data_IF_097840661572
#
_entry.id   IF_097840661572
#
_cell.length_a   1.000
_cell.length_b   1.000
_cell.length_c   1.000
_cell.angle_alpha   90.00
_cell.angle_beta   90.00
_cell.angle_gamma   90.00
#
_symmetry.space_group_name_H-M   'P 1'
#
loop_
_entity.id
_entity.type
_entity.pdbx_description
1 polymer ?
#
# COMPACT_ATOMS: atom_id res chain seq x y z
N UNK A 1 -19.87 -3.78 -8.86
CA UNK A 1 -20.62 -3.80 -7.12
C UNK A 1 -20.90 -5.04 -6.78
N UNK A 2 -20.32 -5.81 -5.62
CA UNK A 2 -21.48 -6.84 -4.94
C UNK A 2 -22.17 -6.73 -3.73
N UNK A 3 -22.97 -6.49 -3.50
CA UNK A 3 -24.53 -6.30 -2.90
C UNK A 3 -24.31 -6.94 -1.42
N UNK A 4 -23.75 -6.33 0.04
CA UNK A 4 -23.98 -6.81 0.86
C UNK A 4 -24.05 -6.45 1.94
N UNK A 5 -25.36 -6.69 2.46
CA UNK A 5 -26.08 -6.41 3.64
C UNK A 5 -25.02 -6.51 5.31
N UNK A 6 -25.21 -5.33 5.79
CA UNK A 6 -24.53 -5.16 7.07
C UNK A 6 -24.93 -4.67 8.14
N UNK A 7 -25.32 -5.01 9.44
CA UNK A 7 -25.81 -3.69 9.97
C UNK A 7 -24.87 -3.21 10.76
N UNK A 8 -25.49 -1.99 11.17
CA UNK A 8 -24.43 -0.85 11.94
C UNK A 8 -25.20 -0.44 12.95
N UNK A 9 -24.49 -0.22 14.16
CA UNK A 9 -24.97 0.80 15.33
C UNK A 9 -25.39 1.73 14.94
N UNK A 10 -26.28 2.56 15.86
CA UNK A 10 -27.27 3.58 15.43
C UNK A 10 -25.82 4.75 15.89
N UNK A 11 -25.42 4.77 16.50
CA UNK A 11 -24.10 5.68 17.00
C UNK A 11 -23.08 5.38 15.44
N UNK A 12 -22.69 4.41 14.88
CA UNK A 12 -22.06 4.26 13.60
C UNK A 12 -22.73 5.01 12.66
N UNK A 13 -23.97 4.85 12.25
CA UNK A 13 -24.85 5.56 11.22
C UNK A 13 -24.71 6.98 11.63
N UNK A 14 -25.13 7.43 12.43
CA UNK A 14 -25.19 8.87 12.74
C UNK A 14 -23.77 9.22 12.52
N UNK A 15 -22.84 8.71 12.99
CA UNK A 15 -21.02 9.23 12.83
C UNK A 15 -20.78 9.50 11.10
N UNK A 16 -21.29 8.74 10.29
CA UNK A 16 -21.05 8.19 8.75
C UNK A 16 -21.59 9.40 8.31
N UNK A 17 -23.24 9.52 8.70
CA UNK A 17 -23.84 10.84 8.07
C UNK A 17 -23.51 11.90 8.26
N UNK A 18 -22.27 12.12 9.69
CA UNK A 18 -21.88 13.43 10.09
C UNK A 18 -20.39 13.54 9.14
N UNK A 19 -20.11 12.54 8.77
CA UNK A 19 -18.97 12.55 8.06
C UNK A 19 -19.23 12.82 6.36
N UNK A 20 -19.92 12.09 5.70
CA UNK A 20 -20.73 12.19 4.60
C UNK A 20 -21.43 13.85 4.32
N UNK A 21 -21.95 14.56 5.09
CA UNK A 21 -22.37 15.46 4.91
C UNK A 21 -21.42 16.57 5.48
N UNK A 22 -20.17 16.77 5.83
CA UNK A 22 -19.36 17.38 6.22
C UNK A 22 -18.05 17.17 4.84
N UNK A 23 -18.15 16.18 4.03
CA UNK A 23 -17.18 16.09 3.20
C UNK A 23 -17.52 16.44 1.62
N UNK A 24 -19.24 16.40 1.98
CA UNK A 24 -20.06 16.13 0.38
C UNK A 24 -20.28 15.47 -0.28
N UNK A 25 -19.96 14.14 -0.05
CA UNK A 25 -20.21 12.81 -0.47
C UNK A 25 -21.12 11.85 0.23
N UNK A 26 -21.67 10.96 -0.46
CA UNK A 26 -22.92 9.71 -0.20
C UNK A 26 -22.36 8.69 1.12
N UNK A 27 -22.91 8.49 2.07
CA UNK A 27 -22.77 7.96 3.28
C UNK A 27 -22.09 6.29 2.74
N UNK A 28 -22.68 5.65 1.20
CA UNK A 28 -21.64 4.53 0.56
C UNK A 28 -20.51 4.69 0.18
N UNK A 29 -20.17 6.47 -0.01
CA UNK A 29 -18.52 6.75 -0.51
C UNK A 29 -17.70 6.48 0.58
N UNK A 30 -18.22 6.78 2.16
CA UNK A 30 -17.48 7.06 3.05
C UNK A 30 -17.24 5.46 3.64
N UNK A 31 -18.28 4.95 3.45
CA UNK A 31 -17.99 3.44 3.78
C UNK A 31 -17.24 2.80 2.97
N UNK A 32 -17.01 2.81 1.42
CA UNK A 32 -16.32 2.64 0.89
C UNK A 32 -14.81 2.96 0.78
N UNK A 33 -14.40 4.12 1.29
CA UNK A 33 -13.01 4.79 1.62
C UNK A 33 -12.35 3.93 2.87
N UNK A 34 -13.78 3.90 3.93
CA UNK A 34 -12.95 3.18 5.00
C UNK A 34 -12.68 2.06 4.63
N UNK A 35 -13.40 1.14 4.46
CA UNK A 35 -13.27 -0.47 3.70
C UNK A 35 -11.47 -0.10 3.70
N UNK A 36 -11.72 0.10 2.51
CA UNK A 36 -10.42 0.70 1.25
C UNK A 36 -9.22 0.92 2.23
N UNK A 37 -9.64 1.49 3.12
CA UNK A 37 -8.36 1.93 3.99
C UNK A 37 -7.77 0.96 5.22
N UNK A 38 -8.96 -0.12 5.66
CA UNK A 38 -8.74 -1.17 6.44
C UNK A 38 -7.82 -2.24 5.47
N UNK A 39 -8.31 -2.53 4.25
CA UNK A 39 -7.96 -3.49 3.05
C UNK A 39 -6.32 -3.29 2.86
N UNK A 40 -6.44 -1.60 2.98
CA UNK A 40 -4.91 -1.09 2.62
C UNK A 40 -3.79 -1.51 3.91
N UNK A 41 -4.40 -1.14 4.86
CA UNK A 41 -3.85 -0.92 6.10
C UNK A 41 -3.39 -2.58 6.74
N UNK A 42 -3.96 -3.56 5.94
CA UNK A 42 -3.41 -4.54 6.41
C UNK A 42 -2.35 -5.59 5.89
N UNK A 43 -1.32 -6.12 7.21
CA UNK A 43 -0.56 -6.30 6.73
C UNK A 43 -0.08 -7.66 5.44
N UNK A 44 -0.98 -7.91 5.02
CA UNK A 44 -0.94 -9.20 4.16
C UNK A 44 -1.07 -8.11 2.90
N UNK A 45 -2.26 -7.26 2.78
CA UNK A 45 -2.25 -6.38 1.48
C UNK A 45 -0.14 -5.54 1.09
N UNK A 46 0.05 -5.11 2.48
CA UNK A 46 1.23 -4.66 2.17
C UNK A 46 2.22 -5.12 1.88
N UNK A 47 1.98 -6.61 2.22
CA UNK A 47 3.28 -7.79 1.96
C UNK A 47 3.01 -8.23 0.45
N UNK A 48 1.80 -7.99 -0.24
CA UNK A 48 1.88 -8.47 -1.10
C UNK A 48 2.04 -7.02 -2.50
N UNK A 49 1.69 -6.08 -2.19
CA UNK A 49 2.27 -4.79 -2.74
C UNK A 49 3.64 -4.77 -2.80
N UNK A 50 4.39 -4.83 -1.07
CA UNK A 50 5.87 -5.27 -1.61
C UNK A 50 6.23 -6.29 -2.37
N UNK A 51 5.93 -7.30 -1.92
CA UNK A 51 6.33 -8.69 -2.95
C UNK A 51 5.91 -7.88 -5.00
N UNK A 52 5.26 -7.36 -5.22
CA UNK A 52 4.82 -7.15 -6.34
C UNK A 52 5.74 -5.86 -7.22
N UNK A 53 5.84 -5.06 -6.12
CA UNK A 53 7.31 -3.72 -6.17
C UNK A 53 8.62 -4.35 -6.09
N UNK A 54 9.19 -5.48 -5.40
CA UNK A 54 10.22 -6.03 -5.45
C UNK A 54 10.46 -6.79 -6.83
N UNK A 55 9.47 -7.61 -7.62
CA UNK A 55 9.41 -8.16 -8.55
C UNK A 55 9.85 -7.88 -9.87
N UNK A 56 8.93 -6.79 -9.87
CA UNK A 56 9.00 -5.33 -10.62
C UNK A 56 10.35 -4.63 -10.94
N UNK A 57 11.11 -5.04 -10.10
CA UNK A 57 12.81 -4.24 -10.33
C UNK A 57 12.90 -5.39 -10.75
N UNK A 58 13.35 -6.61 -10.48
CA UNK A 58 14.05 -7.38 -10.72
C UNK A 58 14.33 -7.78 -12.41
N UNK A 59 15.90 -7.54 -13.03
CA UNK A 59 16.19 -7.80 -14.18
C UNK A 59 15.58 -6.47 -14.99
N UNK A 60 15.69 -5.61 -14.04
CA UNK A 60 15.62 -4.28 -14.72
C UNK A 60 16.41 -3.39 -15.13
N UNK A 61 17.53 -3.64 -14.23
CA UNK A 61 19.29 -3.14 -14.12
C UNK A 61 19.87 -4.36 -14.25
N UNK A 62 21.15 -4.03 -14.93
CA UNK A 62 22.40 -4.60 -15.02
C UNK A 62 23.40 -4.15 -14.73
N UNK A 63 24.36 -4.30 -13.76
CA UNK A 63 25.59 -3.50 -13.60
C UNK A 63 26.75 -4.51 -14.62
N UNK A 64 26.72 -5.18 -15.31
CA UNK A 64 27.81 -6.02 -16.04
C UNK A 64 28.39 -6.85 -14.70
N UNK A 65 28.40 -6.78 -13.56
CA UNK A 65 29.44 -7.13 -12.22
C UNK A 65 28.43 -8.51 -11.71
N UNK A 66 29.04 -9.31 -11.56
CA UNK A 66 28.17 -10.43 -11.08
C UNK A 66 27.95 -10.92 -9.68
N UNK A 67 28.89 -10.41 -8.92
CA UNK A 67 29.64 -10.21 -7.44
C UNK A 67 29.66 -9.51 -6.95
N UNK A 68 28.61 -8.11 -6.93
CA UNK A 68 27.77 -6.86 -6.55
C UNK A 68 27.49 -7.14 -5.07
N UNK A 69 26.43 -8.29 -4.79
CA UNK A 69 26.18 -8.68 -3.29
C UNK A 69 27.82 -9.02 -2.63
N UNK A 70 28.55 -9.79 -2.73
CA UNK A 70 29.37 -9.93 -2.07
C UNK A 70 30.04 -9.34 -1.73
N UNK A 71 30.54 -8.35 -2.39
CA UNK A 71 31.93 -7.05 -2.52
C UNK A 71 31.53 -5.80 -2.37
N UNK A 72 30.16 -5.59 -2.45
CA UNK A 72 29.47 -3.99 -2.19
C UNK A 72 30.37 -2.99 -1.60
N UNK A 73 31.29 -3.15 -0.76
CA UNK A 73 31.87 -2.14 0.11
C UNK A 73 33.07 -2.06 -0.62
N UNK A 74 33.74 -3.08 -1.55
CA UNK A 74 35.35 -2.52 -2.59
C UNK A 74 34.57 -1.91 -3.28
N UNK A 75 33.01 -2.32 -4.20
CA UNK A 75 32.80 -1.22 -5.05
C UNK A 75 32.29 -0.31 -4.71
N UNK A 76 31.89 -0.10 -3.85
CA UNK A 76 31.56 1.55 -2.74
C UNK A 76 32.72 2.42 -2.87
N UNK A 77 34.14 1.65 -2.19
CA UNK A 77 35.27 1.97 -2.32
C UNK A 77 35.82 2.65 -3.94
N UNK A 78 35.80 1.92 -4.83
CA UNK A 78 36.41 2.11 -5.70
C UNK A 78 35.43 3.18 -6.60
N UNK A 79 34.17 3.63 -6.38
CA UNK A 79 33.43 4.30 -7.19
C UNK A 79 33.75 6.05 -6.67
N UNK A 80 33.64 5.70 -4.89
CA UNK A 80 33.95 6.99 -4.65
C UNK A 80 35.29 7.30 -3.35
N UNK A 81 36.04 6.79 -3.33
CA UNK A 81 37.14 6.97 -3.00
C UNK A 81 38.28 8.10 -3.52
N UNK A 82 38.28 8.80 -3.06
CA UNK A 82 39.65 9.43 -3.92
C UNK A 82 41.11 8.91 -3.58
#
# INVERSE_FOLDING_TARGET
>A
MVRTQIQLTDEQARAIKRIASSKGVSVAEVIRRAVEGVIKSSPKADMEERQKRALDIVGRFKSGKRDVSKRHDAYLKDAYGK
#
